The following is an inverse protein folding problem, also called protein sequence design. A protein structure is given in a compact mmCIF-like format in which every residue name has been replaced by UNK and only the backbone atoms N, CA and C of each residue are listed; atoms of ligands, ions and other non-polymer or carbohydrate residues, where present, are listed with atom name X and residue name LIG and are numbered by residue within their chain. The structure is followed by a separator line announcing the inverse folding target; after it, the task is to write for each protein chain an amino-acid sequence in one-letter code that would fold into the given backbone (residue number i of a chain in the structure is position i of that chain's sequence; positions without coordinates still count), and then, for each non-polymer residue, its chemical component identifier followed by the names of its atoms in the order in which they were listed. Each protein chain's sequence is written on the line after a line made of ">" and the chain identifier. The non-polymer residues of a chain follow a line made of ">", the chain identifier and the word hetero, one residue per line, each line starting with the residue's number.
data_IF_194847725144
#
_entry.id   IF_194847725144
#
_cell.length_a   1.000
_cell.length_b   1.000
_cell.length_c   1.000
_cell.angle_alpha   90.00
_cell.angle_beta   90.00
_cell.angle_gamma   90.00
#
_symmetry.space_group_name_H-M   'P 1'
#
loop_
_entity.id
_entity.type
_entity.pdbx_description
1 polymer ?
#
# COMPACT_ATOMS: atom_id res chain seq x y z
N UNK A 1 15.22 43.41 -18.60
CA UNK A 1 15.92 42.07 -18.79
C UNK A 1 15.08 41.34 -20.46
N UNK A 2 15.22 40.78 -21.28
CA UNK A 2 14.75 40.32 -22.72
C UNK A 2 14.57 39.05 -22.27
N UNK A 3 13.35 38.31 -22.47
CA UNK A 3 13.22 37.36 -22.50
C UNK A 3 13.98 36.37 -23.72
N UNK A 4 14.12 36.98 -24.76
CA UNK A 4 14.75 36.41 -26.20
C UNK A 4 16.49 35.93 -25.89
N UNK A 5 16.75 36.79 -24.95
CA UNK A 5 17.96 35.91 -24.93
C UNK A 5 18.75 35.19 -23.40
N UNK A 6 17.57 34.41 -22.40
CA UNK A 6 17.71 33.25 -21.68
C UNK A 6 17.43 32.10 -22.37
N UNK A 7 16.71 32.45 -23.62
CA UNK A 7 16.68 30.61 -24.52
C UNK A 7 17.67 30.55 -25.55
N UNK A 8 18.38 31.55 -25.53
CA UNK A 8 19.69 31.69 -26.19
C UNK A 8 21.25 30.64 -25.43
N UNK A 9 21.25 31.01 -24.00
CA UNK A 9 21.93 30.89 -23.04
C UNK A 9 22.04 29.10 -22.93
N UNK A 10 20.61 28.78 -22.94
CA UNK A 10 20.28 27.26 -22.51
C UNK A 10 20.35 26.48 -23.71
N UNK A 11 20.16 27.08 -25.00
CA UNK A 11 20.44 26.54 -26.40
C UNK A 11 21.89 25.94 -26.63
N UNK A 12 22.72 25.84 -26.07
CA UNK A 12 23.97 25.95 -26.91
C UNK A 12 25.09 24.88 -26.28
N UNK A 13 24.43 24.93 -24.62
CA UNK A 13 24.99 23.99 -22.95
C UNK A 13 25.06 22.24 -23.93
N UNK A 14 23.74 22.02 -24.61
CA UNK A 14 23.23 20.86 -24.50
C UNK A 14 23.63 19.99 -25.74
N UNK A 15 25.00 20.47 -26.22
CA UNK A 15 25.88 19.82 -27.49
C UNK A 15 27.36 18.71 -27.16
N UNK A 16 26.98 18.78 -25.85
CA UNK A 16 27.96 18.01 -25.11
C UNK A 16 27.94 16.57 -24.60
N UNK A 17 28.15 15.54 -25.36
CA UNK A 17 28.72 14.22 -24.88
C UNK A 17 27.28 13.48 -24.44
N UNK A 18 26.86 12.50 -25.19
CA UNK A 18 25.52 11.59 -25.30
C UNK A 18 26.20 10.36 -25.55
N UNK A 19 27.10 10.41 -23.96
CA UNK A 19 27.32 8.89 -23.87
C UNK A 19 26.13 8.94 -21.92
N UNK A 20 25.70 7.54 -22.56
CA UNK A 20 24.14 7.01 -22.21
C UNK A 20 23.95 6.90 -20.93
N UNK A 21 22.58 7.71 -20.38
CA UNK A 21 22.32 7.60 -19.05
C UNK A 21 21.06 6.47 -19.08
N UNK A 22 21.21 4.81 -19.36
CA UNK A 22 20.47 4.02 -19.57
C UNK A 22 20.00 3.76 -17.17
N UNK A 23 19.28 4.14 -17.20
CA UNK A 23 18.63 3.81 -15.95
C UNK A 23 18.08 5.07 -15.15
N UNK A 24 17.21 5.45 -15.54
CA UNK A 24 15.67 5.56 -14.53
C UNK A 24 14.95 4.82 -14.52
N UNK A 25 14.90 3.72 -13.45
CA UNK A 25 13.26 2.87 -12.87
C UNK A 25 14.10 2.51 -11.69
N UNK A 26 13.10 3.08 -11.12
CA UNK A 26 13.30 2.50 -9.32
C UNK A 26 11.65 3.36 -9.56
N UNK A 27 10.51 3.09 -9.66
CA UNK A 27 9.40 3.80 -9.26
C UNK A 27 8.98 2.55 -8.24
N UNK A 28 9.82 2.75 -6.51
CA UNK A 28 9.26 1.75 -5.31
C UNK A 28 7.54 1.80 -5.49
N UNK A 29 6.59 1.39 -6.10
CA UNK A 29 5.58 0.87 -6.24
C UNK A 29 4.99 -0.08 -4.94
N UNK A 30 3.93 0.62 -4.66
CA UNK A 30 3.36 -0.48 -3.49
C UNK A 30 2.86 -1.81 -3.86
N UNK A 31 3.82 -2.70 -3.51
CA UNK A 31 3.70 -4.00 -3.52
C UNK A 31 2.18 -4.92 -3.03
N UNK A 32 1.10 -5.02 -4.10
CA UNK A 32 -0.04 -5.97 -4.17
C UNK A 32 0.35 -7.01 -4.07
N UNK A 33 0.02 -7.55 -3.00
CA UNK A 33 0.03 -9.51 -3.16
C UNK A 33 -1.82 -9.86 -3.52
N UNK A 34 -1.37 -10.80 -4.66
CA UNK A 34 -2.49 -11.13 -5.58
C UNK A 34 -3.50 -12.45 -4.37
N UNK A 35 -4.43 -12.30 -4.14
CA UNK A 35 -5.17 -13.11 -2.87
C UNK A 35 -5.57 -13.74 -3.91
N UNK A 36 -6.06 -15.23 -3.18
CA UNK A 36 -7.25 -15.58 -3.92
C UNK A 36 -8.36 -16.05 -3.01
N UNK A 37 -9.47 -16.06 -3.89
CA UNK A 37 -11.04 -16.36 -3.35
C UNK A 37 -10.91 -18.21 -2.84
N UNK A 38 -11.87 -18.68 -1.57
CA UNK A 38 -12.31 -19.44 -1.02
C UNK A 38 -13.77 -19.22 -0.73
N UNK A 39 -15.08 -19.33 -1.58
CA UNK A 39 -16.21 -19.00 -1.39
C UNK A 39 -15.93 -17.59 -0.70
N UNK A 40 -16.31 -17.48 0.74
CA UNK A 40 -16.35 -16.06 1.28
C UNK A 40 -15.36 -15.35 2.31
N UNK A 41 -14.19 -16.40 1.84
CA UNK A 41 -12.71 -16.20 2.02
C UNK A 41 -11.82 -15.47 1.52
N UNK A 42 -11.43 -14.53 1.59
CA UNK A 42 -10.02 -14.43 1.47
C UNK A 42 -8.86 -14.75 1.85
N UNK A 43 -7.76 -15.38 1.22
CA UNK A 43 -7.00 -16.45 1.65
C UNK A 43 -5.31 -15.60 1.21
N UNK A 44 -4.62 -15.40 2.82
CA UNK A 44 -3.36 -14.84 2.72
C UNK A 44 -2.14 -15.84 3.24
N UNK A 45 -1.52 -16.42 2.35
CA UNK A 45 -0.87 -17.18 3.02
C UNK A 45 0.41 -16.08 4.07
N UNK A 46 1.00 -16.73 5.09
CA UNK A 46 1.67 -16.32 6.41
C UNK A 46 2.96 -15.68 5.61
N UNK A 47 3.43 -16.45 4.84
CA UNK A 47 4.77 -16.26 3.88
C UNK A 47 4.84 -15.03 3.14
N UNK A 48 3.58 -14.71 2.93
CA UNK A 48 3.61 -13.17 1.98
C UNK A 48 4.16 -12.17 3.61
N UNK A 49 4.05 -12.11 4.35
CA UNK A 49 4.74 -10.87 5.81
C UNK A 49 6.53 -11.47 5.57
N UNK A 50 6.87 -12.23 5.33
CA UNK A 50 8.38 -12.71 5.60
C UNK A 50 9.26 -11.67 4.45
N UNK A 51 10.43 -10.97 5.08
CA UNK A 51 11.03 -9.98 3.94
C UNK A 51 12.21 -11.32 3.31
N UNK A 52 12.14 -11.19 2.02
CA UNK A 52 12.56 -12.57 1.14
C UNK A 52 14.22 -12.06 1.55
N UNK A 53 14.94 -11.34 1.79
CA UNK A 53 16.42 -10.93 2.05
C UNK A 53 17.25 -11.63 3.25
N UNK A 54 17.38 -12.77 3.43
CA UNK A 54 18.31 -13.32 4.52
C UNK A 54 18.31 -13.62 6.05
N UNK A 55 17.16 -13.27 6.03
CA UNK A 55 16.51 -13.74 7.74
C UNK A 55 14.78 -14.33 7.60
N UNK A 56 14.50 -15.17 7.95
CA UNK A 56 13.38 -15.83 7.80
C UNK A 56 12.56 -15.54 8.97
N UNK A 57 13.55 -14.50 10.12
CA UNK A 57 12.63 -13.88 11.10
C UNK A 57 12.46 -12.58 10.95
N UNK A 58 12.66 -11.94 10.42
CA UNK A 58 12.42 -10.49 9.69
C UNK A 58 10.87 -10.50 8.69
N UNK A 59 9.71 -9.79 9.60
CA UNK A 59 8.26 -10.17 9.10
C UNK A 59 8.70 -8.88 8.60
N UNK A 60 7.84 -8.61 7.63
CA UNK A 60 6.94 -7.06 7.22
C UNK A 60 5.73 -6.49 7.80
N UNK A 61 5.57 -5.78 8.22
CA UNK A 61 3.92 -4.98 9.28
C UNK A 61 2.67 -5.04 8.94
N UNK A 62 2.81 -5.23 7.06
CA UNK A 62 1.53 -5.20 6.65
C UNK A 62 1.80 -5.62 4.93
N UNK A 63 0.50 -6.77 4.94
CA UNK A 63 0.24 -6.83 3.58
C UNK A 63 -0.58 -6.21 2.62
N UNK A 64 -0.63 -6.15 1.74
CA UNK A 64 -2.15 -5.68 0.80
C UNK A 64 -2.25 -6.27 0.01
N UNK A 65 -3.63 -7.22 0.03
CA UNK A 65 -4.16 -8.15 -0.41
C UNK A 65 -4.68 -7.84 -1.15
N UNK A 66 -4.87 -8.07 -2.65
CA UNK A 66 -5.93 -7.89 -3.57
C UNK A 66 -6.17 -8.89 -4.82
N UNK A 67 -7.36 -8.83 -4.65
CA UNK A 67 -8.49 -9.34 -5.71
C UNK A 67 -9.58 -8.70 -6.84
N UNK A 68 -9.06 -9.21 -7.94
CA UNK A 68 -9.92 -8.53 -8.81
C UNK A 68 -11.20 -8.29 -9.03
N UNK A 69 -12.35 -9.50 -8.33
CA UNK A 69 -13.39 -9.25 -7.80
C UNK A 69 -13.48 -7.84 -6.59
N UNK A 70 -12.80 -7.75 -6.39
CA UNK A 70 -13.32 -6.38 -4.78
C UNK A 70 -12.41 -5.13 -5.56
N UNK A 71 -13.78 -4.36 -5.04
CA UNK A 71 -13.85 -2.49 -5.93
C UNK A 71 -12.37 -2.07 -5.28
N UNK A 72 -11.72 -2.35 -3.61
CA UNK A 72 -10.66 -1.82 -2.99
C UNK A 72 -9.80 -3.03 -2.45
N UNK A 73 -8.06 -2.64 -2.37
CA UNK A 73 -7.52 -4.01 -1.85
C UNK A 73 -7.96 -3.75 0.10
N UNK A 74 -7.42 -4.87 0.60
CA UNK A 74 -7.52 -4.96 2.23
C UNK A 74 -6.29 -4.98 2.42
N UNK A 75 -6.24 -4.06 3.47
CA UNK A 75 -4.75 -3.95 4.34
C UNK A 75 -4.66 -5.05 5.22
N UNK A 76 -3.64 -6.09 5.33
CA UNK A 76 -3.43 -6.96 6.58
C UNK A 76 -2.39 -6.33 7.39
N UNK A 77 -2.53 -5.99 8.31
CA UNK A 77 -1.70 -5.61 9.32
C UNK A 77 -1.07 -6.81 10.34
N UNK A 78 0.15 -7.23 10.38
CA UNK A 78 0.46 -7.54 11.50
C UNK A 78 0.43 -7.29 12.76
N UNK A 79 -0.30 -7.04 13.97
CA UNK A 79 -0.13 -6.51 14.96
C UNK A 79 0.86 -7.30 15.87
N UNK A 80 0.60 -9.42 16.32
CA UNK A 80 1.70 -9.96 16.58
C UNK A 80 1.85 -11.10 16.23
N UNK A 81 2.89 -11.93 16.00
CA UNK A 81 2.61 -13.78 15.87
C UNK A 81 1.40 -13.87 15.47
N UNK A 82 0.36 -13.94 16.57
CA UNK A 82 -1.20 -14.47 16.60
C UNK A 82 -2.47 -13.88 16.16
N UNK A 83 -1.87 -12.50 16.03
CA UNK A 83 -3.27 -11.53 16.24
C UNK A 83 -2.57 -9.97 14.82
N UNK A 84 -3.66 -10.61 13.75
CA UNK A 84 -3.84 -9.68 12.51
C UNK A 84 -4.93 -8.39 12.30
N UNK A 85 -4.57 -7.54 11.61
CA UNK A 85 -6.02 -6.81 11.31
C UNK A 85 -5.97 -6.66 9.63
N UNK A 86 -7.12 -6.80 9.20
CA UNK A 86 -8.09 -6.98 8.07
C UNK A 86 -8.46 -5.68 7.69
N UNK A 87 -8.34 -4.68 7.12
CA UNK A 87 -8.88 -3.17 7.07
C UNK A 87 -9.23 -2.73 5.36
N UNK A 88 -10.42 -2.43 5.17
CA UNK A 88 -11.61 -2.03 3.64
C UNK A 88 -10.23 -1.19 3.64
N UNK A 89 -9.70 -0.79 2.25
CA UNK A 89 -8.40 0.23 1.84
C UNK A 89 -9.82 1.47 1.35
N UNK A 90 -10.61 1.47 1.52
CA UNK A 90 -11.95 2.25 0.90
C UNK A 90 -11.63 3.67 2.17
N UNK A 91 -11.38 4.63 1.79
CA UNK A 91 -11.53 6.17 2.46
C UNK A 91 -13.13 6.23 3.03
N UNK A 92 -13.09 6.81 4.63
CA UNK A 92 -14.73 6.47 4.94
C UNK A 92 -15.15 8.34 4.16
N UNK A 93 -14.49 9.16 3.81
CA UNK A 93 -15.06 10.47 3.57
C UNK A 93 -15.43 10.43 2.17
N UNK A 94 -14.91 9.85 1.58
CA UNK A 94 -15.20 9.96 -0.24
C UNK A 94 -15.20 8.98 -1.35
N UNK A 95 -14.09 7.56 -0.57
CA UNK A 95 -14.19 6.46 -1.21
C UNK A 95 -12.88 6.30 -1.77
N UNK A 96 -11.87 7.48 -1.70
CA UNK A 96 -10.65 7.41 -2.41
C UNK A 96 -9.73 5.72 -1.97
N UNK A 97 -9.08 4.96 -2.88
CA UNK A 97 -8.61 4.12 -2.45
C UNK A 97 -7.44 4.61 -1.39
N UNK A 98 -7.00 4.28 0.18
CA UNK A 98 -5.67 4.31 0.96
C UNK A 98 -4.71 3.93 0.54
N UNK A 99 -3.45 4.71 1.07
CA UNK A 99 -1.91 3.95 1.04
C UNK A 99 -1.58 3.95 2.63
N UNK A 100 -0.66 2.39 2.56
CA UNK A 100 0.18 2.20 3.21
C UNK A 100 1.06 2.86 3.87
N UNK A 101 1.76 4.00 4.87
CA UNK A 101 2.33 4.11 5.13
C UNK A 101 2.97 3.86 6.75
N UNK A 102 4.17 2.90 6.87
CA UNK A 102 4.46 2.15 7.86
C UNK A 102 3.33 1.49 8.70
N UNK A 103 2.68 1.72 10.20
CA UNK A 103 2.08 1.24 10.39
C UNK A 103 0.15 1.83 10.95
N UNK A 104 -0.06 2.78 9.95
CA UNK A 104 -1.25 3.42 9.52
C UNK A 104 -1.55 3.66 7.96
N UNK A 105 -3.16 3.78 7.59
CA UNK A 105 -3.13 4.21 6.61
C UNK A 105 -3.52 5.70 6.03
N UNK A 106 -2.69 6.06 4.71
CA UNK A 106 -3.52 7.32 4.51
C UNK A 106 -4.24 7.34 2.97
N UNK A 107 -4.99 8.74 3.31
CA UNK A 107 -5.99 9.05 2.24
C UNK A 107 -4.91 10.36 1.51
N UNK A 108 -4.71 9.82 0.22
CA UNK A 108 -3.88 10.36 -0.23
C UNK A 108 -4.74 11.80 -1.15
N UNK A 109 -6.07 11.66 -1.22
CA UNK A 109 -7.17 13.03 -1.79
C UNK A 109 -7.05 14.07 -0.62
N UNK A 110 -7.21 13.87 0.62
CA UNK A 110 -7.05 14.57 1.53
C UNK A 110 -7.09 14.78 2.98
N UNK A 111 -5.95 13.54 2.89
CA UNK A 111 -4.88 13.49 4.18
C UNK A 111 -5.58 12.64 5.43
N UNK A 112 -6.79 12.64 5.01
CA UNK A 112 -7.55 11.73 6.11
C UNK A 112 -6.41 10.29 6.79
N UNK A 113 -6.21 9.67 7.77
CA UNK A 113 -5.21 9.09 8.78
C UNK A 113 -6.45 7.78 9.51
N UNK A 114 -5.91 6.87 9.16
CA UNK A 114 -6.22 5.77 10.20
C UNK A 114 -5.44 4.61 10.60
N UNK A 115 -5.36 4.56 11.71
CA UNK A 115 -4.68 3.50 12.56
C UNK A 115 -4.31 2.31 11.80
N UNK A 116 -3.37 1.33 12.29
CA UNK A 116 -3.40 -0.50 11.75
C UNK A 116 -4.68 -1.19 12.36
N UNK A 117 -5.57 -0.20 13.14
CA UNK A 117 -6.79 -0.70 14.32
C UNK A 117 -8.00 -0.56 13.32
N UNK A 118 -7.95 0.51 12.43
CA UNK A 118 -8.78 1.14 11.19
C UNK A 118 -9.48 2.48 12.29
N UNK A 119 -8.65 2.82 13.28
CA UNK A 119 -9.82 3.96 14.12
C UNK A 119 -8.91 5.43 13.29
N UNK A 120 -9.79 6.38 12.84
CA UNK A 120 -9.78 8.00 12.52
C UNK A 120 -8.58 8.29 13.99
N UNK A 121 -7.47 8.85 12.77
CA UNK A 121 -6.26 10.14 13.32
C UNK A 121 -6.55 11.09 12.91
N UNK A 122 -6.62 11.53 11.68
CA UNK A 122 -6.92 12.86 11.02
C UNK A 122 -8.38 12.15 10.37
N UNK A 123 -8.75 13.76 10.17
CA UNK A 123 -9.98 13.80 9.00
C UNK A 123 -9.77 14.24 7.98
N UNK A 124 -10.45 14.62 7.03
CA UNK A 124 -11.68 14.80 6.98
C UNK A 124 -12.67 13.46 7.14
N UNK A 125 -11.88 12.41 7.52
CA UNK A 125 -12.54 11.37 7.56
C UNK A 125 -13.43 11.61 9.45
N UNK A 126 -14.69 11.08 9.56
CA UNK A 126 -14.53 10.78 11.09
C UNK A 126 -15.43 9.35 11.23
N UNK A 127 -15.72 8.52 10.20
CA UNK A 127 -15.68 6.69 10.63
C UNK A 127 -14.61 6.22 10.55
N UNK A 128 -14.41 5.39 11.28
CA UNK A 128 -13.56 3.89 10.87
C UNK A 128 -13.60 2.80 9.70
N UNK A 129 -12.99 2.95 9.74
CA UNK A 129 -12.56 1.84 8.55
C UNK A 129 -13.46 0.66 9.16
N UNK A 130 -14.24 -0.19 7.76
CA UNK A 130 -14.26 -1.39 8.14
C UNK A 130 -13.76 -2.25 8.24
N UNK A 131 -14.07 -2.97 8.99
CA UNK A 131 -12.75 -4.38 9.33
C UNK A 131 -13.52 -5.82 9.11
N UNK A 132 -12.42 -6.83 8.72
CA UNK A 132 -12.43 -8.04 8.26
C UNK A 132 -12.25 -9.05 9.23
N UNK A 133 -13.13 -9.68 9.82
CA UNK A 133 -12.63 -10.98 10.59
C UNK A 133 -11.58 -11.80 10.18
N UNK A 134 -10.27 -11.89 10.95
CA UNK A 134 -9.15 -12.83 10.45
C UNK A 134 -9.30 -14.12 11.20
N UNK A 135 -8.57 -15.41 10.95
CA UNK A 135 -8.58 -16.57 11.31
C UNK A 135 -7.37 -16.86 11.25
N UNK A 136 -6.46 -17.43 11.65
CA UNK A 136 -5.14 -18.07 11.19
C UNK A 136 -5.44 -19.42 11.15
N UNK A 137 -5.36 -20.50 9.60
CA UNK A 137 -6.02 -21.91 9.63
C UNK A 137 -4.45 -21.98 9.13
N UNK A 138 -3.92 -23.45 9.58
CA UNK A 138 -2.36 -23.58 9.19
C UNK A 138 -1.78 -22.93 9.07
N UNK A 139 -1.17 -22.16 7.47
CA UNK A 139 -0.13 -21.78 7.14
C UNK A 139 -0.75 -20.42 6.22
N UNK A 140 -1.99 -20.29 6.95
CA UNK A 140 -2.54 -19.35 5.74
C UNK A 140 -3.55 -18.00 6.54
N UNK A 141 -3.70 -17.05 6.49
CA UNK A 141 -4.48 -15.88 7.07
C UNK A 141 -6.17 -16.26 6.04
N UNK A 142 -7.35 -16.58 6.67
CA UNK A 142 -8.76 -16.84 5.95
C UNK A 142 -9.11 -15.64 6.74
N UNK A 143 -9.66 -14.35 5.55
CA UNK A 143 -10.39 -12.80 6.04
C UNK A 143 -11.98 -13.05 5.81
N UNK A 144 -12.79 -13.21 6.62
CA UNK A 144 -14.04 -13.09 6.22
C UNK A 144 -14.35 -12.29 5.43
N UNK A 145 -15.32 -12.08 4.14
CA UNK A 145 -15.65 -10.76 3.30
C UNK A 145 -17.49 -10.78 3.52
N UNK A 146 -17.93 -11.40 4.39
CA UNK A 146 -19.35 -11.26 4.75
C UNK A 146 -19.68 -9.85 5.42
#
# INVERSE_FOLDING_TARGET
>A
MNRNEFIKTCGWGCFGIMTGISGLTSCAGTRYFQASLEGDYMIVPLDAFVNSKDDQSSFRPSVIAHHESLQYPIAVFRLSETEYQALWMRCTHQGTELQVFGDRLQCPAHGSEFTNTGMVQNGPADDPLRTFPVRIEANTLKIDLK
#
